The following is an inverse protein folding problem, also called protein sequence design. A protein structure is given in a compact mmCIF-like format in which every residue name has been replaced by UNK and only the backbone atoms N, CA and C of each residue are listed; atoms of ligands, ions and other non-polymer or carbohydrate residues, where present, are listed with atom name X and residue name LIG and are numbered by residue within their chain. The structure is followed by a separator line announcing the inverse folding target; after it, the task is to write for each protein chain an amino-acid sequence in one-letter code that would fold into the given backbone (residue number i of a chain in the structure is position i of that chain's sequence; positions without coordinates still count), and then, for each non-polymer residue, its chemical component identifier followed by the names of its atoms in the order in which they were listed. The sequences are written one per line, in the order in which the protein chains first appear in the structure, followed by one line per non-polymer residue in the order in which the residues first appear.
data_IF_853602630051
#
_entry.id   IF_853602630051
#
_cell.length_a   1.000
_cell.length_b   1.000
_cell.length_c   1.000
_cell.angle_alpha   90.00
_cell.angle_beta   90.00
_cell.angle_gamma   90.00
#
_symmetry.space_group_name_H-M   'P 1'
#
loop_
_entity.id
_entity.type
_entity.pdbx_description
1 polymer ?
#
# COMPACT_ATOMS: atom_id res chain seq x y z
N UNK A 1 12.05 23.71 -16.18
CA UNK A 1 11.51 23.36 -15.41
C UNK A 1 10.77 21.77 -14.96
N UNK A 2 10.01 21.40 -15.93
CA UNK A 2 9.67 19.65 -16.73
C UNK A 2 10.96 18.96 -16.61
N UNK A 3 12.13 19.35 -16.73
CA UNK A 3 13.25 18.70 -16.42
C UNK A 3 13.70 18.19 -14.78
N UNK A 4 13.54 19.48 -14.44
CA UNK A 4 13.65 19.19 -12.79
C UNK A 4 12.30 17.98 -12.07
N UNK A 5 11.00 18.17 -12.48
CA UNK A 5 10.35 17.50 -12.18
C UNK A 5 10.23 15.71 -12.62
N UNK A 6 10.71 16.04 -13.41
CA UNK A 6 10.95 14.38 -14.27
C UNK A 6 12.37 13.38 -13.80
N UNK A 7 13.52 14.44 -13.17
CA UNK A 7 14.03 14.26 -12.60
C UNK A 7 14.27 13.78 -10.85
N UNK A 8 12.87 14.38 -10.71
CA UNK A 8 12.67 14.03 -9.12
C UNK A 8 11.20 12.97 -9.29
N UNK A 9 10.62 12.55 -10.39
CA UNK A 9 9.79 11.71 -10.57
C UNK A 9 10.45 10.17 -10.45
N UNK A 10 11.44 10.04 -11.34
CA UNK A 10 12.16 8.71 -11.99
C UNK A 10 12.68 8.53 -10.60
N UNK A 11 13.04 8.75 -9.61
CA UNK A 11 13.92 7.88 -8.38
C UNK A 11 12.68 7.89 -7.03
N UNK A 12 11.42 8.17 -7.07
CA UNK A 12 10.59 7.93 -6.73
C UNK A 12 9.41 7.03 -6.89
N UNK A 13 9.26 6.96 -8.42
CA UNK A 13 9.09 5.74 -9.00
C UNK A 13 9.75 4.67 -8.95
N UNK A 14 11.00 4.30 -9.47
CA UNK A 14 11.98 3.61 -8.46
C UNK A 14 11.74 3.03 -7.18
N UNK A 15 12.15 3.57 -5.99
CA UNK A 15 11.08 3.32 -4.65
C UNK A 15 10.19 2.66 -4.30
N UNK A 16 9.14 3.32 -5.14
CA UNK A 16 8.15 2.83 -5.40
C UNK A 16 7.61 1.77 -5.87
N UNK A 17 8.38 1.04 -7.15
CA UNK A 17 8.96 -0.48 -7.53
C UNK A 17 9.61 -1.02 -6.31
N UNK A 18 10.23 -0.60 -6.10
CA UNK A 18 11.08 -1.46 -4.70
C UNK A 18 10.23 -2.00 -3.41
N UNK A 19 9.20 -1.28 -3.53
CA UNK A 19 8.09 -1.78 -2.32
C UNK A 19 6.87 -2.60 -2.79
N UNK A 20 6.69 -2.52 -4.05
CA UNK A 20 5.83 -3.55 -4.60
C UNK A 20 6.56 -5.01 -4.52
N UNK A 21 7.86 -4.86 -5.37
CA UNK A 21 8.81 -5.93 -5.31
C UNK A 21 8.40 -6.71 -3.50
N UNK A 22 8.75 -6.10 -2.13
CA UNK A 22 8.31 -6.63 -1.59
C UNK A 22 7.26 -6.98 -0.54
N UNK A 23 6.14 -5.84 -1.07
CA UNK A 23 5.11 -5.84 -0.90
C UNK A 23 4.04 -7.48 -1.06
N UNK A 24 4.29 -7.16 -2.17
CA UNK A 24 3.43 -8.39 -3.06
C UNK A 24 3.82 -9.74 -2.58
N UNK A 25 4.27 -10.36 -2.74
CA UNK A 25 4.85 -11.75 -1.52
C UNK A 25 4.05 -11.73 -0.52
N UNK A 26 3.89 -11.33 0.26
CA UNK A 26 3.11 -11.11 1.97
C UNK A 26 1.70 -10.69 0.71
N UNK A 27 1.51 -10.09 -0.12
CA UNK A 27 0.03 -9.92 0.26
C UNK A 27 -0.46 -11.56 -0.48
N UNK A 28 0.11 -11.66 -1.54
CA UNK A 28 -0.53 -12.83 -2.39
C UNK A 28 -0.12 -14.59 -1.28
N UNK A 29 0.78 -14.11 -0.39
CA UNK A 29 0.86 -15.52 0.60
C UNK A 29 -0.61 -15.89 1.28
N UNK A 30 -0.49 -17.53 1.32
CA UNK A 30 -1.67 -17.80 1.99
C UNK A 30 -2.47 -17.89 3.18
N UNK A 31 -0.98 -18.00 3.88
CA UNK A 31 -1.21 -17.56 5.28
C UNK A 31 -0.40 -16.14 5.47
N UNK A 32 -0.37 -15.62 6.47
CA UNK A 32 0.73 -14.17 6.46
C UNK A 32 0.91 -14.07 8.22
N UNK A 33 2.30 -13.94 8.34
CA UNK A 33 2.69 -13.98 9.46
C UNK A 33 2.93 -12.91 10.29
N UNK A 34 3.04 -12.58 11.26
CA UNK A 34 2.26 -11.35 12.17
C UNK A 34 3.87 -10.55 11.92
N UNK A 35 5.32 -11.02 11.25
CA UNK A 35 6.07 -10.18 10.89
C UNK A 35 6.08 -9.60 9.79
N UNK A 36 5.12 -10.44 8.60
CA UNK A 36 4.49 -9.83 7.41
C UNK A 36 3.76 -8.95 7.21
N UNK A 37 2.76 -9.30 8.54
CA UNK A 37 1.91 -7.96 9.01
C UNK A 37 2.57 -6.33 9.36
N UNK A 38 3.77 -7.01 9.96
CA UNK A 38 4.02 -5.73 10.68
C UNK A 38 4.97 -4.89 9.50
N UNK A 39 5.71 -5.80 8.45
CA UNK A 39 6.31 -5.08 7.72
C UNK A 39 5.20 -4.59 6.72
N UNK A 40 3.64 -4.84 6.34
CA UNK A 40 3.04 -4.18 5.56
C UNK A 40 2.43 -3.01 6.13
N UNK A 41 2.22 -2.82 7.25
CA UNK A 41 2.30 -1.50 8.29
C UNK A 41 3.37 -0.74 7.45
N UNK A 42 4.39 -1.08 7.66
CA UNK A 42 5.28 -0.32 7.72
C UNK A 42 5.64 0.33 6.52
N UNK A 43 5.38 -0.69 5.70
CA UNK A 43 5.23 -0.11 3.79
C UNK A 43 4.13 0.67 3.11
N UNK A 44 3.36 0.49 4.05
CA UNK A 44 2.07 1.48 3.73
C UNK A 44 2.23 3.04 4.15
N UNK A 45 3.22 3.46 4.97
CA UNK A 45 3.21 4.97 5.41
C UNK A 45 4.60 4.93 4.31
N UNK A 46 5.58 4.30 3.68
CA UNK A 46 6.17 4.50 2.69
C UNK A 46 5.33 4.85 1.66
N UNK A 47 4.99 3.99 0.80
CA UNK A 47 4.33 3.84 -0.16
C UNK A 47 3.30 5.02 -0.47
N UNK A 48 2.57 5.06 0.73
CA UNK A 48 1.64 6.56 0.72
C UNK A 48 2.30 8.01 0.83
N UNK A 49 3.67 8.18 1.54
CA UNK A 49 4.19 9.08 1.02
C UNK A 49 4.94 9.61 -0.07
N UNK A 50 5.57 8.50 -0.73
CA UNK A 50 5.95 8.21 -2.34
C UNK A 50 4.88 8.54 -3.52
N UNK A 51 3.66 7.84 -2.75
CA UNK A 51 2.52 8.39 -3.90
C UNK A 51 2.21 9.81 -3.77
N UNK A 52 1.72 10.28 -2.92
CA UNK A 52 1.64 11.75 -2.14
C UNK A 52 2.32 13.16 -2.82
N UNK A 53 3.82 12.42 -3.01
CA UNK A 53 4.78 12.97 -4.23
C UNK A 53 5.00 12.96 -5.22
N UNK A 54 4.86 11.97 -5.87
CA UNK A 54 4.42 11.70 -7.07
C UNK A 54 2.70 12.82 -7.59
N UNK A 55 2.00 12.98 -7.07
CA UNK A 55 0.84 13.33 -7.03
C UNK A 55 1.35 15.21 -7.51
N UNK A 56 1.78 15.39 -6.30
CA UNK A 56 2.54 16.63 -5.88
C UNK A 56 3.21 17.07 -7.27
N UNK A 57 4.24 16.35 -7.72
CA UNK A 57 4.96 16.61 -8.94
C UNK A 57 4.21 16.43 -10.08
N UNK A 58 3.47 15.97 -10.47
CA UNK A 58 2.25 15.53 -11.19
C UNK A 58 1.90 16.59 -11.40
N UNK A 59 1.08 17.07 -10.38
CA UNK A 59 0.22 18.45 -10.20
C UNK A 59 0.96 20.02 -10.75
N UNK A 60 2.49 19.98 -9.99
CA UNK A 60 3.34 20.91 -10.21
C UNK A 60 3.37 20.54 -11.54
N UNK A 61 3.63 19.58 -12.77
CA UNK A 61 4.21 19.95 -14.00
C UNK A 61 2.73 20.19 -14.27
N UNK A 62 1.51 20.07 -14.82
CA UNK A 62 -0.13 20.47 -15.51
C UNK A 62 0.34 21.71 -14.76
N UNK A 63 0.58 22.40 -13.56
CA UNK A 63 0.41 23.85 -13.65
C UNK A 63 0.63 24.66 -14.27
N UNK A 64 3.00 23.66 -14.55
CA UNK A 64 3.67 24.42 -15.41
C UNK A 64 2.89 24.65 -16.44
N UNK A 65 1.99 23.09 -17.09
CA UNK A 65 1.83 23.26 -18.35
C UNK A 65 0.62 24.16 -18.85
N UNK A 66 -0.48 24.53 -17.90
CA UNK A 66 -1.44 25.70 -18.17
C UNK A 66 -1.01 27.12 -18.32
N UNK A 67 0.80 27.25 -17.80
CA UNK A 67 1.34 28.56 -17.62
C UNK A 67 1.60 28.59 -18.96
N UNK A 68 2.03 28.08 -19.76
CA UNK A 68 3.15 28.40 -21.00
C UNK A 68 1.96 28.59 -22.54
N UNK A 69 2.57 29.60 -23.26
CA UNK A 69 2.35 29.74 -24.38
C UNK A 69 1.86 28.43 -25.20
N UNK A 70 0.58 28.71 -26.37
CA UNK A 70 -0.12 27.46 -27.00
C UNK A 70 1.06 26.36 -27.47
N UNK A 71 1.89 26.77 -28.11
CA UNK A 71 3.25 26.34 -28.95
C UNK A 71 4.23 25.48 -27.85
N UNK A 72 4.42 26.09 -26.85
CA UNK A 72 4.89 25.31 -25.90
C UNK A 72 4.74 24.45 -24.87
N UNK A 73 2.87 24.94 -24.50
CA UNK A 73 2.27 24.19 -24.05
C UNK A 73 2.02 22.43 -24.61
N UNK A 74 1.55 22.28 -26.36
CA UNK A 74 1.43 21.03 -26.78
C UNK A 74 2.96 20.21 -26.90
N UNK A 75 4.14 20.95 -27.09
CA UNK A 75 5.17 20.08 -26.64
C UNK A 75 5.32 19.60 -25.51
N UNK A 76 4.89 20.12 -24.41
CA UNK A 76 5.19 19.90 -23.21
C UNK A 76 4.09 18.73 -22.35
N UNK A 77 2.95 19.14 -23.41
CA UNK A 77 1.73 17.82 -22.93
C UNK A 77 2.35 16.70 -23.66
N UNK A 78 2.85 16.65 -24.63
CA UNK A 78 3.19 15.57 -25.68
C UNK A 78 4.92 14.87 -24.45
N UNK A 79 5.09 15.77 -24.15
CA UNK A 79 6.64 15.21 -23.10
C UNK A 79 5.65 14.50 -21.84
N UNK A 80 4.75 14.97 -21.28
CA UNK A 80 3.90 13.91 -20.02
C UNK A 80 3.27 13.08 -20.51
N UNK A 81 2.31 13.47 -21.66
CA UNK A 81 1.96 11.94 -21.92
C UNK A 81 2.63 10.89 -22.61
N UNK A 82 4.34 11.39 -22.78
CA UNK A 82 5.09 10.03 -22.96
C UNK A 82 6.16 10.08 -22.03
N UNK A 83 5.75 10.37 -20.81
CA UNK A 83 6.82 10.47 -19.69
C UNK A 83 6.39 8.92 -19.25
N UNK A 84 7.52 7.72 -19.23
CA UNK A 84 7.46 6.43 -18.96
C UNK A 84 8.55 5.75 -18.04
N UNK A 85 8.52 6.65 -17.04
CA UNK A 85 9.37 5.69 -16.19
C UNK A 85 9.51 4.40 -16.04
N UNK A 86 10.60 3.47 -16.03
CA UNK A 86 10.78 1.98 -15.96
C UNK A 86 9.76 1.18 -17.01
N UNK A 87 9.61 1.55 -18.23
CA UNK A 87 8.75 1.14 -19.15
C UNK A 87 7.11 1.31 -18.78
N UNK A 88 6.82 1.80 -17.58
CA UNK A 88 5.22 2.03 -17.89
C UNK A 88 5.03 3.62 -18.03
N UNK A 89 4.22 4.28 -18.12
CA UNK A 89 3.82 5.64 -17.84
C UNK A 89 3.75 6.28 -16.48
N UNK A 90 3.48 7.70 -16.37
CA UNK A 90 3.98 7.65 -14.87
C UNK A 90 2.77 7.30 -13.97
N UNK A 91 1.47 7.75 -14.58
CA UNK A 91 0.21 7.69 -14.15
C UNK A 91 -0.15 6.63 -13.57
N UNK A 92 0.10 5.71 -14.61
CA UNK A 92 -0.23 4.16 -14.20
C UNK A 92 0.73 3.56 -12.72
N UNK A 93 2.11 3.73 -12.62
CA UNK A 93 2.11 4.15 -11.30
C UNK A 93 1.66 4.17 -9.94
N UNK A 94 0.83 5.90 -10.27
CA UNK A 94 0.08 6.01 -9.49
C UNK A 94 -0.77 5.40 -9.08
N UNK A 95 -1.77 4.75 -10.05
CA UNK A 95 -3.10 4.00 -9.92
C UNK A 95 -2.47 2.79 -9.59
N UNK A 96 -1.69 1.96 -9.72
CA UNK A 96 -1.26 1.06 -9.28
C UNK A 96 -1.02 0.92 -8.04
N UNK A 97 -0.26 2.18 -7.14
CA UNK A 97 0.13 2.48 -5.72
C UNK A 97 -0.81 2.24 -4.63
N UNK A 98 -2.24 3.15 -5.40
CA UNK A 98 -3.59 3.26 -4.81
C UNK A 98 -4.09 2.17 -4.78
N UNK A 99 -4.39 1.44 -5.89
CA UNK A 99 -4.53 -0.03 -5.65
C UNK A 99 -3.79 -1.02 -4.62
N UNK A 100 -2.72 -0.98 -4.63
CA UNK A 100 -1.39 -1.36 -3.86
C UNK A 100 -2.09 -1.00 -2.12
N UNK A 101 -1.99 0.08 -2.22
CA UNK A 101 -2.49 1.02 -0.74
C UNK A 101 -3.87 0.14 -0.53
N UNK A 102 -5.07 0.22 -0.98
CA UNK A 102 -6.44 -0.55 -0.77
C UNK A 102 -6.18 -2.22 -0.31
N UNK A 103 -5.51 -2.89 -0.84
CA UNK A 103 -5.31 -4.57 -0.84
C UNK A 103 -4.50 -4.20 0.48
N UNK A 104 -3.68 -3.12 1.02
CA UNK A 104 -2.72 -4.08 2.06
C UNK A 104 -3.85 -3.44 3.34
N UNK A 105 -4.58 -2.37 3.16
CA UNK A 105 -5.72 -1.31 4.44
C UNK A 105 -6.88 -2.81 4.37
N UNK A 106 -6.99 -3.22 3.56
CA UNK A 106 -7.80 -4.92 3.58
C UNK A 106 -7.31 -5.60 4.38
N UNK A 107 -6.26 -6.15 4.33
CA UNK A 107 -5.33 -7.20 5.25
C UNK A 107 -5.27 -6.92 6.36
N UNK A 108 -4.94 -5.34 6.73
CA UNK A 108 -4.48 -4.99 8.02
C UNK A 108 -5.84 -4.90 8.44
N UNK A 109 -7.17 -4.37 7.89
CA UNK A 109 -8.67 -4.98 8.95
C UNK A 109 -8.82 -5.95 9.30
N UNK A 110 -8.58 -6.87 8.67
CA UNK A 110 -8.89 -8.09 8.59
C UNK A 110 -8.25 -8.91 9.73
N UNK A 111 -6.74 -8.21 10.01
CA UNK A 111 -6.13 -9.05 11.06
C UNK A 111 -6.17 -8.37 12.13
N UNK A 112 -7.21 -7.12 12.46
CA UNK A 112 -7.37 -6.48 13.58
C UNK A 112 -9.08 -7.31 14.19
N UNK A 113 -9.44 -7.43 13.23
CA UNK A 113 -10.51 -8.07 13.54
C UNK A 113 -10.82 -9.62 14.07
N UNK A 114 -9.76 -10.41 13.45
CA UNK A 114 -9.26 -11.78 13.91
C UNK A 114 -8.90 -11.82 15.45
N UNK A 115 -8.30 -10.83 15.86
CA UNK A 115 -7.73 -10.77 17.24
C UNK A 115 -9.06 -10.82 18.23
N UNK A 116 -9.72 -9.79 17.87
CA UNK A 116 -10.88 -9.87 18.57
C UNK A 116 -11.84 -11.41 18.75
N UNK A 117 -12.02 -11.96 18.00
CA UNK A 117 -12.30 -13.45 18.13
C UNK A 117 -11.53 -14.34 18.62
N UNK A 118 -10.60 -14.25 18.77
CA UNK A 118 -9.18 -15.09 19.40
C UNK A 118 -9.19 -14.73 21.66
N UNK A 119 -9.57 -13.51 21.96
CA UNK A 119 -9.77 -13.15 22.95
C UNK A 119 -11.15 -13.34 23.62
N UNK A 120 -12.25 -13.64 22.81
CA UNK A 120 -13.73 -14.20 23.12
C UNK A 120 -14.01 -15.67 23.31
N UNK A 121 -12.72 -16.45 22.61
CA UNK A 121 -12.11 -17.70 23.07
C UNK A 121 -12.05 -17.97 24.26
N UNK A 122 -11.10 -17.78 24.11
CA UNK A 122 -10.12 -17.82 25.93
C UNK A 122 -11.16 -17.81 27.14
N UNK A 123 -12.24 -16.50 26.79
CA UNK A 123 -12.60 -16.45 28.15
C UNK A 123 -14.38 -16.80 28.06
N UNK A 124 -14.96 -17.73 27.52
CA UNK A 124 -15.79 -19.11 27.37
C UNK A 124 -15.74 -20.41 27.54
N UNK A 125 -13.81 -20.62 27.42
CA UNK A 125 -13.63 -22.09 27.50
C UNK A 125 -13.15 -22.37 28.66
N UNK A 126 -12.92 -22.17 29.94
CA UNK A 126 -12.68 -22.72 30.86
C UNK A 126 -13.37 -22.40 32.35
N UNK A 127 -14.30 -23.28 32.40
CA UNK A 127 -15.70 -23.35 33.11
C UNK A 127 -16.13 -24.19 34.02
N UNK A 128 -15.70 -25.77 33.47
CA UNK A 128 -16.37 -26.53 34.39
C UNK A 128 -15.43 -27.84 34.28
N UNK A 129 -15.18 -27.73 35.10
CA UNK A 129 -14.53 -28.74 35.91
C UNK A 129 -14.11 -28.45 37.46
N UNK A 130 -14.93 -28.92 38.72
CA UNK A 130 -15.33 -29.32 39.85
C UNK A 130 -16.42 -29.30 40.47
N UNK A 131 -17.09 -30.80 40.29
CA UNK A 131 -18.00 -31.38 41.25
C UNK A 131 -17.52 -32.56 40.90
N UNK A 132 -16.75 -33.11 41.66
CA UNK A 132 -16.14 -34.17 42.56
C UNK A 132 -17.19 -35.07 43.01
N UNK A 133 -18.38 -35.96 43.10
CA UNK A 133 -19.07 -36.87 43.73
C UNK A 133 -18.94 -38.26 42.99
N UNK A 134 -17.97 -38.67 43.52
CA UNK A 134 -18.31 -40.66 43.68
C UNK A 134 -19.20 -40.61 44.62
N UNK A 135 -20.08 -42.08 43.36
CA UNK A 135 -20.71 -43.04 44.34
C UNK A 135 -20.16 -44.87 43.59
N UNK A 136 -19.91 -45.35 44.37
CA UNK A 136 -19.39 -46.68 43.83
C UNK A 136 -20.09 -47.42 44.33
N UNK A 137 -20.76 -48.77 43.65
CA UNK A 137 -21.57 -49.39 43.17
C UNK A 137 -21.91 -50.52 44.80
N UNK A 138 -23.26 -50.88 45.10
CA UNK A 138 -23.38 -51.99 45.72
C UNK A 138 -24.82 -52.63 45.40
#
# INVERSE_FOLDING_TARGET
MSGTIRQAMTPAITRLREHFDEIRPVLDAQERTAEGIEMLRTRLVKVRRIVNRLEEKANQWQDYIRGLPVNERQAEEQVLANFAPLEHHYAEWIENAHELIADIEIVLAESEDGSTQSDLSEELGVGQNRMNQSRRPQ
#
